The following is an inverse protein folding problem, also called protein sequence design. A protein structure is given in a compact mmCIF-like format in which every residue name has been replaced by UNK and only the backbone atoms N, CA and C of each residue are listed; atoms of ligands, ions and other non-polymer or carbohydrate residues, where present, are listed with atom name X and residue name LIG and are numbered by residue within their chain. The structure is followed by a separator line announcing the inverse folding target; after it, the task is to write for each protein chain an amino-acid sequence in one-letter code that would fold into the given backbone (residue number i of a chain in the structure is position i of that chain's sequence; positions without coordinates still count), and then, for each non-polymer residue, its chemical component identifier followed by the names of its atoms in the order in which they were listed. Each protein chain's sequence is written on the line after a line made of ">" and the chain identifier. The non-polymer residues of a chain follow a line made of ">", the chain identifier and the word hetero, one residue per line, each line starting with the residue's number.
data_IF_006844596500
#
_entry.id   IF_006844596500
#
_cell.length_a   1.000
_cell.length_b   1.000
_cell.length_c   1.000
_cell.angle_alpha   90.00
_cell.angle_beta   90.00
_cell.angle_gamma   90.00
#
_symmetry.space_group_name_H-M   'P 1'
#
loop_
_entity.id
_entity.type
_entity.pdbx_description
1 polymer ?
#
# COMPACT_ATOMS: atom_id res chain seq x y z
N UNK A 1 21.15 63.64 -38.86
CA UNK A 1 20.23 62.82 -37.96
C UNK A 1 19.52 61.63 -38.97
N UNK A 2 18.96 62.01 -39.68
CA UNK A 2 18.10 60.98 -40.92
C UNK A 2 19.35 60.15 -41.37
N UNK A 3 20.80 60.63 -41.99
CA UNK A 3 21.54 60.04 -43.05
C UNK A 3 22.27 59.21 -41.52
N UNK A 4 22.46 59.30 -40.25
CA UNK A 4 23.28 58.42 -39.81
C UNK A 4 22.05 57.45 -39.24
N UNK A 5 21.11 57.42 -39.30
CA UNK A 5 20.13 56.38 -38.78
C UNK A 5 20.24 55.22 -40.32
N UNK A 6 20.00 56.07 -41.35
CA UNK A 6 19.90 55.02 -42.64
C UNK A 6 21.54 53.97 -42.90
N UNK A 7 22.36 55.19 -42.45
CA UNK A 7 23.73 54.60 -42.26
C UNK A 7 23.54 53.13 -41.52
N UNK A 8 22.88 52.96 -40.18
CA UNK A 8 23.01 51.97 -39.37
C UNK A 8 22.14 50.54 -39.60
N UNK A 9 20.58 51.05 -40.23
CA UNK A 9 19.70 49.90 -41.45
C UNK A 9 20.36 49.63 -42.25
N UNK A 10 21.45 50.11 -42.84
CA UNK A 10 22.12 49.52 -43.93
C UNK A 10 23.18 48.34 -43.65
N UNK A 11 24.03 49.29 -42.15
CA UNK A 11 24.92 47.90 -41.67
C UNK A 11 24.04 46.98 -40.89
N UNK A 12 22.68 46.93 -40.39
CA UNK A 12 22.19 45.43 -39.86
C UNK A 12 21.73 45.00 -41.22
N UNK A 13 21.33 45.64 -42.01
CA UNK A 13 20.85 44.91 -43.32
C UNK A 13 22.21 43.85 -44.39
N UNK A 14 22.84 44.14 -43.95
CA UNK A 14 24.65 43.94 -44.51
C UNK A 14 24.87 42.62 -43.09
N UNK A 15 24.94 42.62 -42.25
CA UNK A 15 25.04 41.72 -41.30
C UNK A 15 24.75 40.31 -41.42
N UNK A 16 25.62 39.74 -41.30
CA UNK A 16 25.36 38.14 -41.75
C UNK A 16 24.95 37.12 -40.66
N UNK A 17 23.93 37.63 -39.66
CA UNK A 17 22.87 36.92 -38.87
C UNK A 17 21.67 37.89 -39.29
N UNK A 18 21.66 38.95 -39.58
CA UNK A 18 20.23 39.61 -40.59
C UNK A 18 19.56 38.59 -42.07
N UNK A 19 20.82 37.99 -42.44
CA UNK A 19 20.26 37.85 -43.89
C UNK A 19 19.62 36.64 -43.88
N UNK A 20 19.79 35.84 -43.06
CA UNK A 20 18.43 34.65 -42.91
C UNK A 20 17.06 35.04 -42.95
N UNK A 21 17.06 36.32 -41.83
CA UNK A 21 15.59 36.95 -41.48
C UNK A 21 15.26 37.31 -42.43
N UNK A 22 16.54 38.44 -43.62
CA UNK A 22 15.48 39.18 -44.87
C UNK A 22 15.17 38.38 -45.63
N UNK A 23 16.19 36.78 -45.99
CA UNK A 23 15.68 36.22 -46.88
C UNK A 23 14.90 35.09 -46.26
N UNK A 24 14.30 34.42 -45.24
CA UNK A 24 12.77 34.35 -45.15
C UNK A 24 11.83 35.16 -45.32
N UNK A 25 11.88 36.34 -45.04
CA UNK A 25 10.95 37.74 -44.87
C UNK A 25 10.73 38.23 -46.32
N UNK A 26 11.88 37.82 -47.13
CA UNK A 26 11.40 38.31 -48.68
C UNK A 26 10.52 36.59 -49.35
N UNK A 27 10.90 35.61 -48.88
CA UNK A 27 10.18 34.03 -49.56
C UNK A 27 8.82 34.36 -48.44
N UNK A 28 8.63 34.55 -47.67
CA UNK A 28 7.49 35.17 -47.10
C UNK A 28 6.24 35.68 -47.48
N UNK A 29 6.98 36.63 -48.21
CA UNK A 29 6.07 38.10 -49.39
C UNK A 29 5.84 37.38 -50.65
N UNK A 30 7.07 36.45 -51.09
CA UNK A 30 6.50 36.64 -51.82
C UNK A 30 5.50 34.87 -52.55
N UNK A 31 5.98 34.01 -51.57
CA UNK A 31 4.88 32.73 -51.35
C UNK A 31 3.38 33.05 -50.76
N UNK A 32 2.84 34.08 -50.73
CA UNK A 32 1.42 34.36 -49.76
C UNK A 32 0.36 33.01 -49.23
N UNK A 33 0.44 31.99 -50.42
CA UNK A 33 -0.24 30.75 -49.82
C UNK A 33 0.17 29.75 -48.44
N UNK A 34 2.25 30.05 -49.30
CA UNK A 34 3.01 29.18 -48.30
C UNK A 34 2.90 29.64 -46.68
N UNK A 35 2.84 31.19 -46.90
CA UNK A 35 2.83 32.09 -45.60
C UNK A 35 1.47 31.68 -44.82
N UNK A 36 0.53 31.59 -45.49
CA UNK A 36 -0.58 31.12 -44.55
C UNK A 36 -0.63 29.68 -43.82
N UNK A 37 -0.64 28.79 -45.06
CA UNK A 37 0.10 26.89 -44.08
C UNK A 37 1.10 27.48 -43.51
N UNK A 38 1.97 27.99 -43.11
CA UNK A 38 2.69 27.94 -42.21
C UNK A 38 2.93 28.74 -41.13
N UNK A 39 2.08 29.47 -41.09
CA UNK A 39 1.53 30.34 -39.90
C UNK A 39 0.08 29.29 -39.52
N UNK A 40 -1.14 28.83 -39.98
CA UNK A 40 -1.87 28.40 -40.05
C UNK A 40 -1.28 26.91 -39.27
N UNK A 41 0.06 25.68 -39.66
CA UNK A 41 0.68 24.66 -39.19
C UNK A 41 1.18 24.92 -37.96
N UNK A 42 1.82 26.74 -37.33
CA UNK A 42 1.99 26.79 -36.38
C UNK A 42 1.42 26.97 -35.49
N UNK A 43 0.46 27.64 -35.31
CA UNK A 43 -1.20 27.72 -34.99
C UNK A 43 -1.68 26.04 -34.55
N UNK A 44 -1.76 25.13 -35.60
CA UNK A 44 -2.09 23.85 -35.43
C UNK A 44 -1.39 23.20 -34.26
N UNK A 45 0.16 23.13 -34.76
CA UNK A 45 1.06 22.25 -33.90
C UNK A 45 0.86 23.64 -32.44
N UNK A 46 0.46 24.39 -32.23
CA UNK A 46 0.42 24.98 -30.70
C UNK A 46 -0.91 24.43 -30.10
N UNK A 47 -2.11 24.43 -30.81
CA UNK A 47 -3.43 23.81 -30.20
C UNK A 47 -3.34 22.02 -30.29
N UNK A 48 -2.24 21.48 -31.11
CA UNK A 48 -2.22 20.36 -30.66
C UNK A 48 -1.42 19.74 -29.07
N UNK A 49 -0.78 21.19 -29.39
CA UNK A 49 0.49 20.77 -27.95
C UNK A 49 -0.52 21.30 -26.64
N UNK A 50 -1.09 22.15 -26.84
CA UNK A 50 -2.25 22.42 -25.61
C UNK A 50 -3.21 21.30 -25.07
N UNK A 51 -3.61 20.20 -26.40
CA UNK A 51 -4.64 19.10 -26.22
C UNK A 51 -4.01 18.60 -25.47
N UNK A 52 -2.43 17.76 -26.26
CA UNK A 52 -1.80 17.42 -25.46
C UNK A 52 -1.54 17.27 -23.67
N UNK A 53 -1.27 18.76 -23.82
CA UNK A 53 -1.20 18.87 -22.23
C UNK A 53 -2.20 18.71 -21.64
N UNK A 54 -3.28 19.20 -21.96
CA UNK A 54 -4.31 19.60 -21.12
C UNK A 54 -4.54 17.40 -20.61
N UNK A 55 -4.42 16.18 -22.01
CA UNK A 55 -4.54 14.63 -21.84
C UNK A 55 -3.57 14.24 -20.44
N UNK A 56 -2.60 15.13 -20.61
CA UNK A 56 -0.98 14.51 -20.01
C UNK A 56 -1.07 15.64 -18.84
N UNK A 57 -1.53 16.66 -18.58
CA UNK A 57 -1.60 17.34 -17.05
C UNK A 57 -2.17 16.67 -16.19
N UNK A 58 -1.46 16.39 -15.13
CA UNK A 58 -1.72 15.85 -13.55
C UNK A 58 -3.26 16.12 -13.43
N UNK A 59 -3.79 15.14 -13.31
CA UNK A 59 -5.51 15.77 -12.91
C UNK A 59 -5.19 16.39 -11.19
N UNK A 60 -6.34 17.82 -10.84
CA UNK A 60 -6.31 17.93 -10.05
C UNK A 60 -6.11 17.33 -8.68
N UNK A 61 -5.03 16.96 -7.77
CA UNK A 61 -5.12 16.24 -6.28
C UNK A 61 -5.99 17.48 -5.45
N UNK A 62 -7.64 17.14 -5.26
CA UNK A 62 -7.74 18.06 -4.16
C UNK A 62 -7.78 17.23 -2.84
N UNK A 63 -6.79 16.50 -2.88
CA UNK A 63 -6.46 15.91 -1.25
C UNK A 63 -4.77 15.82 -1.69
N UNK A 64 -4.15 16.08 -0.32
CA UNK A 64 -3.09 16.16 0.03
C UNK A 64 -2.16 14.31 0.27
N UNK A 65 -1.11 14.00 -0.01
CA UNK A 65 -0.09 13.07 0.15
C UNK A 65 -0.48 12.51 1.14
N UNK A 66 -0.81 13.45 2.51
CA UNK A 66 -0.40 12.98 3.72
C UNK A 66 -2.09 12.77 4.02
N UNK A 67 -3.21 13.55 3.59
CA UNK A 67 -4.48 13.01 3.88
C UNK A 67 -5.05 11.69 3.38
N UNK A 68 -4.15 11.00 1.97
CA UNK A 68 -4.21 9.62 1.35
C UNK A 68 -3.37 8.50 1.73
N UNK A 69 -2.91 9.24 3.24
CA UNK A 69 -1.86 8.25 3.84
C UNK A 69 -2.90 6.69 3.95
N UNK A 70 -2.14 5.65 3.59
CA UNK A 70 -2.60 4.40 4.10
C UNK A 70 -2.35 3.87 4.81
N UNK A 71 -1.75 4.25 5.82
CA UNK A 71 -1.16 3.70 6.48
C UNK A 71 -1.10 4.91 7.85
N UNK A 72 -1.77 4.55 9.37
CA UNK A 72 -2.25 5.24 10.58
C UNK A 72 -1.64 4.78 11.84
N UNK A 73 -1.16 5.47 12.62
CA UNK A 73 -0.80 4.76 13.94
C UNK A 73 -1.97 5.27 14.78
N UNK A 74 -2.62 4.80 16.55
CA UNK A 74 -3.03 5.31 16.94
C UNK A 74 -2.58 6.31 17.90
N UNK A 75 -2.81 7.36 18.56
CA UNK A 75 -2.06 8.40 19.26
C UNK A 75 -2.22 7.85 20.53
N UNK A 76 -2.41 7.18 20.99
CA UNK A 76 -2.85 6.54 22.71
C UNK A 76 -1.36 5.27 22.70
N UNK A 77 -1.36 5.52 21.18
CA UNK A 77 0.33 3.34 21.16
C UNK A 77 -0.71 2.41 21.54
N UNK A 78 -2.24 2.09 21.28
CA UNK A 78 -2.47 1.25 21.22
C UNK A 78 -2.35 0.19 20.00
N UNK A 79 -2.03 0.50 18.77
CA UNK A 79 -1.59 -0.01 17.64
C UNK A 79 -1.60 0.70 16.43
N UNK A 80 -1.05 -0.26 14.95
CA UNK A 80 -1.31 0.80 13.97
C UNK A 80 -2.58 -0.14 13.22
N UNK A 81 -2.76 0.67 11.83
CA UNK A 81 -3.89 0.35 10.88
C UNK A 81 -3.67 0.80 9.80
N UNK A 82 -3.48 -0.39 8.03
CA UNK A 82 -2.89 0.04 7.39
C UNK A 82 -3.96 -0.70 6.40
N UNK A 83 -4.34 0.86 5.29
CA UNK A 83 -5.39 0.47 4.05
C UNK A 83 -4.32 -0.04 3.27
N UNK A 84 -4.53 -1.71 2.95
CA UNK A 84 -3.45 -2.15 2.14
C UNK A 84 -4.07 -2.52 0.59
N UNK A 85 -5.40 -2.74 0.48
CA UNK A 85 -5.67 -2.23 -1.05
C UNK A 85 -7.23 -1.73 -1.15
N UNK A 86 -7.28 -1.01 -2.45
CA UNK A 86 -8.83 -0.28 -2.76
C UNK A 86 -9.08 -0.39 -3.96
N UNK A 87 -10.41 -1.12 -3.86
CA UNK A 87 -10.95 -1.54 -5.74
C UNK A 87 -12.01 -0.81 -5.13
N UNK A 88 -13.01 -0.80 -6.76
CA UNK A 88 -13.95 0.54 -7.07
C UNK A 88 -14.74 -0.36 -8.09
N UNK A 89 -15.53 -0.63 -8.18
CA UNK A 89 -16.67 -1.16 -9.55
C UNK A 89 -17.47 0.00 -9.82
N UNK A 90 -17.22 0.97 -10.79
CA UNK A 90 -18.51 1.70 -11.59
C UNK A 90 -19.70 0.63 -11.43
N UNK A 91 -19.37 -0.56 -12.33
CA UNK A 91 -20.50 -1.14 -12.82
C UNK A 91 -21.66 -1.66 -11.71
N UNK A 92 -21.17 -2.36 -10.65
CA UNK A 92 -21.78 -2.41 -9.66
C UNK A 92 -22.08 -1.74 -8.04
N UNK A 93 -21.47 -0.54 -8.39
CA UNK A 93 -21.62 0.54 -7.33
C UNK A 93 -21.02 -0.01 -6.04
N UNK A 94 -19.73 -0.68 -6.11
CA UNK A 94 -19.28 -1.78 -4.99
C UNK A 94 -17.53 -1.02 -4.49
N UNK A 95 -17.23 -0.62 -3.27
CA UNK A 95 -16.01 -0.45 -3.16
C UNK A 95 -15.29 -1.75 -2.05
N UNK A 96 -14.30 -1.69 -2.35
CA UNK A 96 -14.03 -3.02 -1.48
C UNK A 96 -12.18 -2.26 -0.82
N UNK A 97 -12.28 -2.38 0.75
CA UNK A 97 -11.07 -2.07 1.14
C UNK A 97 -10.17 -2.73 1.91
N UNK A 98 -9.18 -3.32 2.19
CA UNK A 98 -8.62 -4.30 2.46
C UNK A 98 -7.99 -3.43 3.50
N UNK A 99 -8.02 -3.74 4.83
CA UNK A 99 -7.28 -3.15 6.38
C UNK A 99 -6.00 -4.30 6.84
N UNK A 100 -5.08 -3.87 7.22
CA UNK A 100 -4.24 -4.61 8.38
C UNK A 100 -4.48 -3.97 9.26
N UNK A 101 -4.06 -4.82 10.90
CA UNK A 101 -4.07 -3.93 11.51
C UNK A 101 -2.70 -5.01 12.87
N UNK A 102 -2.40 -3.98 13.55
CA UNK A 102 -1.47 -4.57 14.33
C UNK A 102 -1.79 -4.01 16.19
N UNK A 103 -1.80 -4.85 17.38
CA UNK A 103 -1.97 -4.52 18.33
C UNK A 103 -0.62 -4.16 19.23
N UNK A 104 -0.99 -3.15 19.68
CA UNK A 104 0.82 -2.67 20.13
C UNK A 104 0.67 -3.03 21.58
N UNK A 105 -0.59 -3.38 22.29
CA UNK A 105 -0.90 -3.35 23.85
C UNK A 105 -0.42 -5.33 24.30
N UNK A 106 -1.13 -5.75 23.16
CA UNK A 106 -0.17 -7.67 23.67
C UNK A 106 0.95 -8.06 23.15
N UNK A 107 2.03 -8.70 24.11
CA UNK A 107 3.06 -9.53 23.56
C UNK A 107 3.05 -10.46 22.33
N UNK A 108 1.47 -11.11 21.81
CA UNK A 108 1.18 -11.49 21.08
C UNK A 108 1.29 -11.39 19.91
N UNK A 109 1.59 -11.68 18.78
CA UNK A 109 1.40 -11.27 17.21
C UNK A 109 0.02 -11.39 16.80
N UNK A 110 -0.54 -10.52 16.71
CA UNK A 110 -2.16 -10.24 16.41
C UNK A 110 -1.83 -8.79 16.22
N UNK A 111 -3.53 -8.86 15.28
CA UNK A 111 -4.11 -7.48 14.76
C UNK A 111 -5.05 -7.51 15.87
N UNK A 112 -5.20 -5.96 16.08
CA UNK A 112 -6.07 -5.17 17.01
C UNK A 112 -7.88 -5.85 16.90
N UNK A 113 -8.14 -6.77 17.64
CA UNK A 113 -9.90 -7.46 18.02
C UNK A 113 -10.73 -6.10 16.88
N UNK A 114 -11.66 -6.83 15.61
CA UNK A 114 -12.40 -5.88 15.09
C UNK A 114 -13.98 -5.81 16.35
N UNK A 115 -14.22 -6.11 17.19
CA UNK A 115 -15.14 -5.97 18.25
C UNK A 115 -14.36 -4.70 19.35
N UNK A 116 -13.11 -4.64 18.69
CA UNK A 116 -12.58 -2.83 19.89
C UNK A 116 -12.50 -2.04 18.63
N UNK A 117 -12.49 -1.85 17.30
CA UNK A 117 -12.36 -1.49 16.29
C UNK A 117 -14.11 -0.65 16.13
N UNK A 118 -14.53 0.85 16.13
CA UNK A 118 -15.78 1.52 15.93
C UNK A 118 -15.59 1.99 14.95
N UNK A 119 -16.33 1.70 13.83
CA UNK A 119 -15.85 2.54 12.38
C UNK A 119 -17.36 3.31 12.31
N UNK A 120 -16.88 4.39 11.32
CA UNK A 120 -18.05 5.71 11.00
C UNK A 120 -17.46 5.74 9.29
N UNK A 121 -18.82 5.88 8.47
CA UNK A 121 -18.46 6.43 7.12
C UNK A 121 -18.93 7.53 6.78
N UNK A 122 -18.07 8.32 6.37
CA UNK A 122 -18.52 9.88 5.98
C UNK A 122 -18.83 9.94 4.45
N UNK A 123 -19.71 10.82 3.86
CA UNK A 123 -19.77 10.87 1.97
C UNK A 123 -19.92 12.18 2.00
N UNK A 124 -19.31 12.90 0.86
CA UNK A 124 -19.76 14.39 0.27
C UNK A 124 -21.16 13.58 -0.43
N UNK A 125 -21.29 12.85 -1.37
CA UNK A 125 -22.94 12.95 -1.19
C UNK A 125 -23.06 11.75 -1.18
N UNK A 126 -24.29 12.11 -0.46
CA UNK A 126 -25.01 10.66 0.39
C UNK A 126 -26.00 10.13 -0.49
N UNK A 127 -26.31 8.64 -0.50
CA UNK A 127 -27.16 8.13 -1.03
C UNK A 127 -27.71 7.49 0.44
N UNK A 128 -28.93 7.30 0.42
CA UNK A 128 -29.80 6.75 1.21
C UNK A 128 -29.80 5.20 1.61
N UNK A 129 -29.01 4.51 0.75
CA UNK A 129 -28.76 3.55 0.63
C UNK A 129 -27.18 3.15 0.81
N UNK A 130 -26.48 3.56 0.83
CA UNK A 130 -24.79 3.01 0.90
C UNK A 130 -24.92 2.88 2.41
N UNK A 131 -24.52 1.89 2.34
CA UNK A 131 -23.98 0.92 3.41
C UNK A 131 -22.41 0.56 3.30
N UNK A 132 -21.84 -0.02 4.89
CA UNK A 132 -20.69 -0.10 5.25
C UNK A 132 -20.82 -1.61 5.52
N UNK A 133 -20.11 -2.71 5.09
CA UNK A 133 -20.00 -3.79 5.82
C UNK A 133 -18.64 -4.04 5.93
N UNK A 134 -17.94 -4.69 7.41
CA UNK A 134 -17.14 -5.22 7.73
C UNK A 134 -17.12 -6.44 8.31
N UNK A 135 -16.13 -7.13 7.51
CA UNK A 135 -15.85 -8.64 6.89
C UNK A 135 -14.30 -9.04 7.79
N UNK A 136 -14.20 -9.49 9.11
CA UNK A 136 -12.73 -9.71 9.46
C UNK A 136 -12.16 -11.49 8.61
N UNK A 137 -11.44 -11.49 8.08
CA UNK A 137 -11.10 -12.48 7.54
C UNK A 137 -9.93 -12.92 8.07
N UNK A 138 -8.31 -12.67 8.85
CA UNK A 138 -7.95 -13.10 9.88
C UNK A 138 -7.96 -12.11 10.86
N UNK A 139 -6.83 -12.62 11.81
CA UNK A 139 -6.85 -11.71 13.20
C UNK A 139 -6.25 -10.04 12.68
N UNK A 140 -5.17 -10.46 11.76
CA UNK A 140 -4.70 -8.67 11.27
C UNK A 140 -5.21 -8.24 10.25
N UNK A 141 -6.29 -8.86 9.63
CA UNK A 141 -6.89 -8.17 7.92
C UNK A 141 -8.49 -8.61 8.28
N UNK A 142 -8.87 -7.39 7.61
CA UNK A 142 -10.05 -6.77 8.08
C UNK A 142 -10.45 -6.58 6.07
N UNK A 143 -11.48 -7.09 5.91
CA UNK A 143 -12.39 -6.43 4.65
C UNK A 143 -13.64 -6.11 4.96
N UNK A 144 -13.57 -4.27 4.25
CA UNK A 144 -14.39 -3.43 3.95
C UNK A 144 -15.06 -3.18 2.99
N UNK A 145 -16.27 -3.45 3.28
CA UNK A 145 -17.27 -3.69 1.56
C UNK A 145 -18.20 -2.37 1.69
N UNK A 146 -18.18 -1.36 0.59
CA UNK A 146 -19.20 0.10 0.65
C UNK A 146 -20.09 0.12 -0.44
N UNK A 147 -21.15 -0.64 -0.50
CA UNK A 147 -22.21 -1.30 -1.45
C UNK A 147 -23.23 0.55 -1.38
N UNK A 148 -23.47 0.11 -2.65
CA UNK A 148 -24.70 1.44 -3.06
C UNK A 148 -24.12 2.52 -3.88
N UNK A 149 -22.99 2.64 -4.22
CA UNK A 149 -21.31 4.13 -4.07
C UNK A 149 -22.21 4.34 -5.40
N UNK A 150 -22.60 5.52 -5.46
CA UNK A 150 -22.65 6.48 -6.71
C UNK A 150 -21.82 6.68 -7.69
N UNK A 151 -21.37 6.56 -8.93
CA UNK A 151 -20.66 7.30 -9.81
C UNK A 151 -19.54 8.31 -9.28
N UNK A 152 -20.23 9.32 -9.15
CA UNK A 152 -19.78 10.46 -8.70
C UNK A 152 -19.90 10.64 -7.13
N UNK A 153 -19.48 9.45 -6.35
CA UNK A 153 -19.63 9.93 -4.59
C UNK A 153 -17.99 10.63 -4.59
N UNK A 154 -17.75 11.10 -5.52
CA UNK A 154 -16.82 12.16 -4.90
C UNK A 154 -15.39 11.89 -4.12
N UNK A 155 -16.05 11.75 -2.35
CA UNK A 155 -14.44 10.73 -2.07
C UNK A 155 -15.63 10.74 -0.54
N UNK A 156 -15.31 9.42 0.11
CA UNK A 156 -15.62 9.14 1.53
C UNK A 156 -14.09 9.07 2.20
N UNK A 157 -14.86 9.55 3.73
CA UNK A 157 -14.09 9.26 5.27
C UNK A 157 -14.25 8.26 5.84
N UNK A 158 -13.47 7.54 6.16
CA UNK A 158 -13.56 6.17 7.26
C UNK A 158 -13.02 6.34 8.14
N UNK A 159 -14.03 7.03 9.72
CA UNK A 159 -12.92 7.39 11.08
C UNK A 159 -13.20 5.50 11.77
N UNK A 160 -12.46 5.51 12.01
CA UNK A 160 -11.63 4.18 12.73
C UNK A 160 -11.24 4.46 14.12
N UNK A 161 -12.35 4.67 15.29
CA UNK A 161 -11.81 4.74 16.48
C UNK A 161 -11.33 3.45 17.24
N UNK A 162 -10.20 3.16 17.61
CA UNK A 162 -9.76 1.83 18.52
C UNK A 162 -10.46 2.09 19.78
N UNK A 163 -10.86 0.98 20.52
CA UNK A 163 -11.53 1.19 21.76
C UNK A 163 -10.72 0.23 23.01
N UNK A 164 -9.53 -0.03 22.35
CA UNK A 164 -8.32 -1.00 23.58
C UNK A 164 -7.64 0.10 23.96
N UNK A 165 -8.48 -0.77 25.79
CA UNK A 165 -7.44 0.33 26.69
C UNK A 165 -5.77 0.46 26.50
N UNK A 166 -5.14 1.69 26.64
CA UNK A 166 -3.39 1.69 26.76
C UNK A 166 -3.20 1.83 28.17
N UNK A 167 -2.27 0.47 28.32
CA UNK A 167 -1.77 0.41 29.78
C UNK A 167 -1.51 1.37 30.37
N UNK A 168 -1.36 2.58 29.82
CA UNK A 168 -0.56 4.03 30.68
C UNK A 168 -1.29 4.43 30.94
N UNK A 169 -2.57 3.96 30.74
CA UNK A 169 -3.91 5.31 30.86
C UNK A 169 -4.51 4.30 32.09
N UNK A 170 -4.44 3.04 32.65
CA UNK A 170 -4.54 2.50 34.14
C UNK A 170 -3.79 2.99 35.23
N UNK A 171 -4.63 4.04 35.97
CA UNK A 171 -4.20 4.43 37.19
C UNK A 171 -4.83 3.30 38.27
N UNK A 172 -3.07 2.62 38.91
CA UNK A 172 -3.29 1.80 39.70
C UNK A 172 -2.88 2.65 41.45
N UNK A 173 -3.16 4.28 41.42
CA UNK A 173 -2.61 4.69 42.76
C UNK A 173 -3.57 4.74 43.53
N UNK A 174 -3.54 4.46 44.61
CA UNK A 174 -4.63 4.76 46.03
C UNK A 174 -4.34 6.53 46.12
N UNK A 175 -5.60 6.83 45.99
CA UNK A 175 -5.56 8.54 46.40
C UNK A 175 -5.34 8.48 48.44
N UNK A 176 -4.41 9.41 48.46
CA UNK A 176 -3.69 9.66 49.80
C UNK A 176 -4.26 11.02 50.39
N UNK A 177 -5.31 11.29 51.28
CA UNK A 177 -6.03 12.24 51.55
C UNK A 177 -5.18 13.60 52.51
N UNK A 178 -3.75 13.65 51.69
CA UNK A 178 -3.30 14.97 52.53
C UNK A 178 -2.52 15.24 51.14
N UNK A 179 -2.80 15.36 49.84
CA UNK A 179 -1.90 15.93 48.53
C UNK A 179 -3.14 16.90 48.24
N UNK A 180 -3.30 18.02 48.31
CA UNK A 180 -3.58 19.41 47.99
C UNK A 180 -2.57 19.94 46.71
N UNK A 181 -2.19 18.63 46.10
CA UNK A 181 -0.91 19.63 45.13
C UNK A 181 -1.83 18.98 43.53
N UNK A 182 -2.06 20.03 43.08
CA UNK A 182 -2.37 20.35 41.34
C UNK A 182 -3.66 18.97 40.82
N UNK A 183 -4.50 19.11 40.95
CA UNK A 183 -5.86 18.80 40.22
C UNK A 183 -4.95 18.18 38.79
N UNK A 184 -4.37 16.77 38.89
CA UNK A 184 -4.25 16.54 37.63
C UNK A 184 -5.89 16.37 37.08
N UNK A 185 -6.17 17.51 36.04
CA UNK A 185 -7.14 17.59 35.19
C UNK A 185 -7.06 16.06 34.87
N UNK A 186 -8.66 15.30 35.34
CA UNK A 186 -9.27 14.72 34.64
C UNK A 186 -8.92 15.44 32.99
N UNK A 187 -8.43 14.70 32.17
CA UNK A 187 -8.46 14.26 30.41
C UNK A 187 -9.78 13.94 30.56
N UNK A 188 -10.75 14.76 30.24
CA UNK A 188 -12.31 14.58 29.75
C UNK A 188 -11.33 13.24 28.35
N UNK A 189 -11.94 12.37 28.59
CA UNK A 189 -11.35 11.40 27.35
C UNK A 189 -11.59 12.36 25.97
N UNK A 190 -10.68 12.74 25.47
CA UNK A 190 -11.12 13.18 24.23
C UNK A 190 -10.97 12.38 22.91
N UNK A 191 -12.40 11.68 23.06
CA UNK A 191 -12.68 10.49 21.85
C UNK A 191 -11.83 10.40 20.53
N UNK A 192 -11.17 11.95 20.41
CA UNK A 192 -11.04 12.28 18.85
C UNK A 192 -8.77 11.78 19.01
N UNK A 193 -8.77 11.20 20.42
CA UNK A 193 -7.07 10.85 20.21
C UNK A 193 -6.91 9.42 19.80
N UNK A 194 -8.23 8.65 19.93
CA UNK A 194 -7.89 7.19 19.23
C UNK A 194 -8.60 7.29 17.98
N UNK A 195 -8.49 7.99 17.23
CA UNK A 195 -9.34 8.59 16.09
C UNK A 195 -8.46 7.92 14.50
N UNK A 196 -8.28 7.08 13.63
CA UNK A 196 -7.74 7.74 12.30
C UNK A 196 -8.66 7.58 11.41
N UNK A 197 -8.37 8.33 10.45
CA UNK A 197 -9.09 8.75 9.41
C UNK A 197 -8.18 8.71 8.19
N UNK A 198 -9.33 7.44 7.03
CA UNK A 198 -8.94 7.37 5.79
C UNK A 198 -9.87 7.95 4.92
N UNK A 199 -9.46 8.13 3.80
CA UNK A 199 -10.01 8.97 2.47
C UNK A 199 -10.30 8.27 1.42
N UNK A 200 -11.27 7.63 0.45
CA UNK A 200 -11.14 7.01 -0.46
C UNK A 200 -11.80 7.72 -1.60
N UNK A 201 -11.75 8.06 -2.66
CA UNK A 201 -11.78 9.32 -3.68
C UNK A 201 -11.30 8.57 -5.23
N UNK A 202 -12.53 8.83 -6.06
CA UNK A 202 -12.09 8.45 -7.64
C UNK A 202 -10.49 8.99 -8.00
N UNK A 203 -10.08 10.64 -7.22
CA UNK A 203 -9.37 11.12 -7.72
C UNK A 203 -7.62 10.25 -7.02
N UNK A 204 -8.16 9.33 -6.28
CA UNK A 204 -7.08 8.56 -5.57
C UNK A 204 -6.58 7.43 -6.56
N UNK A 205 -5.04 7.48 -7.19
CA UNK A 205 -4.46 6.62 -8.01
C UNK A 205 -4.10 5.26 -7.64
N UNK A 206 -4.37 5.21 -6.04
CA UNK A 206 -4.23 4.01 -5.43
C UNK A 206 -5.72 3.08 -5.59
N UNK A 207 -6.77 4.06 -5.87
CA UNK A 207 -8.22 3.27 -5.92
C UNK A 207 -8.01 2.50 -7.52
N UNK A 208 -7.88 0.99 -7.83
CA UNK A 208 -7.99 0.27 -8.73
C UNK A 208 -9.52 0.29 -9.25
N UNK A 209 -9.54 0.27 -10.35
CA UNK A 209 -10.80 0.28 -10.94
C UNK A 209 -11.22 -1.22 -11.81
N UNK A 210 -12.12 -2.02 -11.12
CA UNK A 210 -12.22 -3.65 -11.67
C UNK A 210 -13.87 -3.71 -11.46
N UNK A 211 -14.25 -4.93 -12.40
CA UNK A 211 -15.62 -5.46 -12.06
C UNK A 211 -15.45 -6.15 -10.45
N UNK A 212 -15.94 -5.73 -9.84
CA UNK A 212 -16.95 -6.45 -8.61
C UNK A 212 -18.02 -7.28 -8.61
N UNK A 213 -17.98 -8.35 -8.62
CA UNK A 213 -19.51 -9.17 -8.38
C UNK A 213 -20.15 -8.76 -7.11
N UNK A 214 -21.66 -8.08 -7.39
CA UNK A 214 -22.15 -8.07 -6.28
C UNK A 214 -23.16 -9.26 -5.92
N UNK A 215 -22.34 -9.73 -4.80
CA UNK A 215 -22.73 -10.97 -4.33
C UNK A 215 -22.98 -10.53 -2.90
N UNK A 216 -23.88 -11.91 -1.79
CA UNK A 216 -23.99 -11.51 -0.56
C UNK A 216 -23.09 -11.01 0.56
N UNK A 217 -23.41 -10.47 1.64
CA UNK A 217 -21.92 -10.25 2.55
C UNK A 217 -21.26 -11.90 2.72
N UNK A 218 -22.12 -13.50 2.91
CA UNK A 218 -21.49 -13.82 3.24
C UNK A 218 -20.96 -14.48 2.05
N UNK A 219 -21.29 -14.58 1.41
CA UNK A 219 -20.59 -14.76 -0.44
C UNK A 219 -19.43 -14.25 -0.25
N UNK A 220 -19.08 -12.55 -0.42
CA UNK A 220 -17.93 -12.29 -0.64
C UNK A 220 -17.23 -12.65 1.08
N UNK A 221 -17.27 -12.73 2.11
CA UNK A 221 -16.75 -13.17 3.11
C UNK A 221 -16.14 -14.59 2.64
N UNK A 222 -17.05 -15.62 2.06
CA UNK A 222 -16.31 -16.85 1.36
C UNK A 222 -14.81 -16.91 0.53
N UNK A 223 -15.48 -15.48 -0.51
CA UNK A 223 -14.60 -15.34 -1.27
C UNK A 223 -12.89 -14.80 -0.74
N UNK A 224 -13.72 -13.83 0.20
CA UNK A 224 -12.26 -13.44 1.46
C UNK A 224 -10.75 -14.66 1.63
N UNK A 225 -12.17 -15.10 2.20
CA UNK A 225 -11.27 -16.35 3.22
C UNK A 225 -11.06 -17.73 2.44
N UNK A 226 -11.51 -17.61 1.17
CA UNK A 226 -10.65 -18.39 0.11
C UNK A 226 -9.48 -18.02 -0.55
N UNK A 227 -9.87 -16.85 -1.12
CA UNK A 227 -8.55 -15.79 -1.51
C UNK A 227 -7.37 -16.03 -0.55
N UNK A 228 -7.43 -15.48 1.08
CA UNK A 228 -6.85 -15.69 1.90
C UNK A 228 -5.81 -17.13 2.10
N UNK A 229 -7.01 -18.34 1.72
CA UNK A 229 -6.13 -19.67 2.46
C UNK A 229 -5.33 -20.03 0.98
N UNK A 230 -5.88 -19.70 -0.35
CA UNK A 230 -5.04 -19.60 -1.39
C UNK A 230 -3.47 -19.28 -1.53
N UNK A 231 -3.55 -17.62 -0.94
CA UNK A 231 -2.40 -16.98 -0.79
C UNK A 231 -1.59 -17.75 0.56
N UNK A 232 -2.15 -17.99 1.49
CA UNK A 232 -1.16 -18.97 2.77
C UNK A 232 -0.96 -20.65 2.74
N UNK A 233 -1.80 -21.27 1.22
CA UNK A 233 -1.07 -22.03 0.52
C UNK A 233 0.39 -21.71 -0.12
N UNK A 234 0.10 -20.78 -1.05
CA UNK A 234 0.96 -20.20 -1.79
C UNK A 234 2.39 -20.36 -0.90
N UNK A 235 2.19 -19.40 0.61
CA UNK A 235 3.52 -19.09 1.15
C UNK A 235 4.11 -20.40 1.83
N UNK A 236 2.83 -21.70 2.16
CA UNK A 236 3.75 -22.98 2.34
C UNK A 236 4.37 -23.46 0.99
N UNK A 237 4.26 -23.74 -0.15
CA UNK A 237 4.82 -24.16 -1.48
C UNK A 237 6.33 -23.72 -1.39
N UNK A 238 5.91 -21.98 -1.35
CA UNK A 238 7.61 -21.16 -1.43
C UNK A 238 8.69 -21.81 -0.18
N UNK A 239 8.01 -21.70 0.57
CA UNK A 239 8.89 -22.12 2.07
C UNK A 239 9.17 -23.39 1.42
N UNK A 240 8.32 -24.30 1.29
CA UNK A 240 9.12 -26.10 1.08
C UNK A 240 9.65 -26.06 -0.47
N UNK A 241 9.66 -25.20 -0.94
CA UNK A 241 11.01 -25.01 -2.39
C UNK A 241 11.68 -24.44 -1.78
N UNK A 242 12.25 -23.39 -0.76
CA UNK A 242 13.22 -22.94 -0.35
C UNK A 242 13.96 -24.07 0.87
N UNK A 243 13.26 -25.17 1.25
CA UNK A 243 13.80 -26.01 2.35
C UNK A 243 14.96 -27.11 1.13
N UNK A 244 14.08 -27.60 -0.05
CA UNK A 244 14.54 -28.44 -1.01
C UNK A 244 15.74 -27.62 -1.71
N UNK A 245 15.56 -26.72 -1.70
CA UNK A 245 17.03 -26.19 -2.81
C UNK A 245 18.01 -25.65 -1.27
N UNK A 246 17.98 -25.87 -0.25
CA UNK A 246 18.65 -25.78 1.28
C UNK A 246 19.18 -26.97 1.42
N UNK A 247 18.37 -28.18 1.00
CA UNK A 247 18.65 -29.28 1.31
C UNK A 247 20.08 -29.72 0.07
N UNK A 248 19.20 -29.39 -0.87
CA UNK A 248 20.60 -29.89 -2.28
C UNK A 248 21.89 -29.41 -2.16
N UNK A 249 21.69 -27.94 -1.65
CA UNK A 249 23.29 -27.39 -1.22
C UNK A 249 23.95 -27.35 -0.13
N UNK A 250 22.99 -28.42 0.47
CA UNK A 250 23.93 -29.06 1.91
C UNK A 250 24.47 -30.10 1.23
N UNK A 251 23.90 -30.58 0.75
CA UNK A 251 24.40 -32.13 -0.21
C UNK A 251 25.52 -32.10 -0.91
N UNK A 252 25.38 -30.72 -1.86
CA UNK A 252 26.90 -30.44 -2.63
C UNK A 252 27.74 -30.02 -1.76
N UNK A 253 27.58 -28.85 -0.40
CA UNK A 253 28.58 -29.17 0.51
C UNK A 253 29.32 -30.32 1.26
N UNK A 254 28.41 -31.11 1.97
CA UNK A 254 28.81 -32.44 2.28
C UNK A 254 29.65 -33.05 1.21
N UNK A 255 29.13 -33.22 -0.39
CA UNK A 255 30.42 -34.00 -1.11
C UNK A 255 31.67 -32.87 -0.88
N UNK A 256 31.51 -31.38 -1.41
CA UNK A 256 33.13 -30.95 -1.43
C UNK A 256 33.88 -31.02 0.22
N UNK A 257 32.84 -31.43 1.13
CA UNK A 257 33.67 -31.39 2.66
C UNK A 257 34.59 -32.80 2.62
N UNK A 258 33.96 -34.03 1.90
CA UNK A 258 34.34 -35.40 1.38
C UNK A 258 35.79 -35.46 0.56
N UNK A 259 35.23 -34.26 -0.35
CA UNK A 259 36.06 -34.18 -1.26
C UNK A 259 37.40 -33.91 -0.73
N UNK A 260 37.27 -32.52 0.06
CA UNK A 260 38.66 -31.70 0.97
C UNK A 260 39.20 -32.74 2.20
N UNK A 261 38.41 -33.92 2.95
CA UNK A 261 38.59 -34.74 4.17
C UNK A 261 39.74 -35.77 3.37
N UNK A 262 39.55 -36.28 2.06
CA UNK A 262 39.88 -37.46 1.63
C UNK A 262 41.22 -36.73 0.51
N UNK A 263 41.35 -35.59 0.48
CA UNK A 263 42.98 -34.75 0.10
C UNK A 263 43.88 -34.23 1.22
N UNK A 264 43.10 -33.89 2.40
CA UNK A 264 43.76 -34.29 3.85
C UNK A 264 44.88 -35.09 3.82
N UNK A 265 44.50 -36.19 3.20
CA UNK A 265 45.50 -37.64 3.60
C UNK A 265 46.95 -37.39 3.00
N UNK A 266 47.15 -36.43 2.00
CA UNK A 266 48.11 -36.21 1.09
C UNK A 266 48.75 -34.84 1.63
N UNK A 267 48.27 -33.96 2.41
CA UNK A 267 48.63 -32.38 2.44
C UNK A 267 49.35 -32.64 3.78
N UNK A 268 49.98 -31.68 3.54
CA UNK A 268 51.49 -31.18 4.91
C UNK A 268 51.06 -29.73 4.94
N UNK A 269 51.91 -29.34 6.06
CA UNK A 269 52.24 -28.37 6.43
C UNK A 269 51.32 -27.20 6.14
N UNK A 270 51.42 -25.67 5.67
CA UNK A 270 50.68 -24.54 5.32
C UNK A 270 49.51 -25.35 4.03
N UNK A 271 49.63 -25.80 3.66
CA UNK A 271 48.19 -26.94 2.38
C UNK A 271 47.63 -27.45 3.51
N UNK A 272 48.05 -28.58 4.65
CA UNK A 272 46.94 -29.03 5.23
C UNK A 272 46.03 -28.12 6.14
N UNK A 273 46.56 -27.23 6.86
CA UNK A 273 46.07 -25.80 7.31
C UNK A 273 45.11 -25.18 6.10
N UNK A 274 45.02 -24.72 5.38
CA UNK A 274 44.18 -24.62 4.54
C UNK A 274 43.13 -25.19 3.89
N UNK A 275 43.37 -26.69 3.85
CA UNK A 275 42.49 -27.10 3.71
C UNK A 275 41.34 -27.48 5.10
N UNK A 276 42.34 -27.41 6.41
CA UNK A 276 41.14 -27.54 7.40
C UNK A 276 40.34 -25.73 7.59
N UNK A 277 40.78 -25.28 7.35
CA UNK A 277 40.03 -23.65 7.61
C UNK A 277 38.56 -23.44 5.94
N UNK A 278 38.83 -24.38 5.57
CA UNK A 278 37.78 -24.67 3.86
C UNK A 278 37.15 -25.89 4.43
N UNK A 279 37.02 -26.81 5.34
CA UNK A 279 36.57 -27.71 5.93
C UNK A 279 35.50 -26.70 6.88
N UNK A 280 36.04 -26.54 7.54
CA UNK A 280 35.14 -25.56 8.76
C UNK A 280 34.92 -24.69 8.47
N UNK A 281 34.96 -24.00 7.28
CA UNK A 281 34.05 -22.64 6.51
C UNK A 281 32.84 -23.52 6.00
N UNK A 282 32.96 -24.88 5.41
CA UNK A 282 31.98 -25.62 4.42
C UNK A 282 31.19 -26.13 6.09
N UNK A 283 31.55 -26.55 6.90
CA UNK A 283 31.12 -26.86 8.00
C UNK A 283 29.93 -25.61 9.00
N UNK A 284 30.64 -24.83 8.79
CA UNK A 284 29.67 -23.16 8.90
C UNK A 284 28.81 -23.17 8.71
N UNK A 285 28.89 -23.14 6.76
CA UNK A 285 28.00 -23.12 5.85
C UNK A 285 26.77 -24.07 6.37
N UNK A 286 26.85 -25.25 6.04
CA UNK A 286 26.05 -26.18 6.41
C UNK A 286 25.07 -25.96 7.90
N UNK A 287 25.75 -25.67 8.65
CA UNK A 287 24.78 -24.93 10.26
C UNK A 287 24.13 -23.93 9.95
N UNK A 288 24.52 -23.17 9.24
CA UNK A 288 23.60 -22.01 8.71
C UNK A 288 22.49 -21.96 7.58
N UNK A 289 22.52 -22.89 6.95
CA UNK A 289 21.58 -23.62 5.88
C UNK A 289 20.24 -24.52 6.51
N UNK A 290 21.34 -25.07 7.73
CA UNK A 290 20.41 -26.34 8.73
C UNK A 290 19.63 -25.23 10.04
N UNK A 291 19.81 -23.75 10.31
CA UNK A 291 18.66 -23.28 10.94
C UNK A 291 18.13 -22.28 10.22
N UNK A 292 18.20 -22.25 8.96
CA UNK A 292 17.66 -21.26 8.09
C UNK A 292 16.03 -22.94 7.49
N UNK A 293 16.61 -23.80 7.52
CA UNK A 293 15.22 -24.88 7.05
C UNK A 293 14.65 -25.09 8.40
N UNK A 294 15.09 -24.96 9.58
CA UNK A 294 14.53 -25.16 10.88
C UNK A 294 13.38 -23.73 10.98
N UNK A 295 13.97 -22.69 10.54
CA UNK A 295 13.23 -21.36 10.51
C UNK A 295 12.39 -21.37 9.57
N UNK A 296 12.47 -22.20 8.44
CA UNK A 296 11.27 -22.37 7.21
C UNK A 296 10.41 -23.59 7.45
N UNK A 297 10.91 -24.09 8.91
CA UNK A 297 9.49 -25.58 9.05
C UNK A 297 8.83 -24.85 10.06
N UNK A 298 9.38 -23.77 11.19
CA UNK A 298 8.64 -23.63 12.13
C UNK A 298 7.57 -22.30 11.38
N UNK A 299 7.86 -21.67 10.49
CA UNK A 299 7.15 -20.86 9.77
C UNK A 299 5.96 -21.72 8.53
N UNK A 300 6.20 -22.69 8.82
CA UNK A 300 4.79 -23.29 7.52
C UNK A 300 4.21 -24.21 8.85
N UNK A 301 4.68 -24.72 9.58
CA UNK A 301 3.61 -24.75 11.27
C UNK A 301 2.67 -23.59 11.53
N UNK A 302 2.99 -22.19 11.84
CA UNK A 302 2.35 -20.91 11.53
C UNK A 302 1.20 -20.89 10.81
N UNK A 303 1.90 -21.24 9.34
CA UNK A 303 1.02 -20.79 8.46
C UNK A 303 -0.28 -21.85 8.49
N UNK A 304 0.02 -23.01 8.26
CA UNK A 304 -0.51 -24.15 8.74
C UNK A 304 -2.30 -23.87 9.94
N UNK A 305 -1.28 -23.19 10.91
CA UNK A 305 -2.37 -23.14 12.25
C UNK A 305 -3.54 -21.90 11.98
N UNK A 306 -2.70 -21.13 10.99
CA UNK A 306 -3.82 -20.00 10.05
C UNK A 306 -4.93 -20.58 9.38
N UNK A 307 -4.16 -21.43 8.41
CA UNK A 307 -5.06 -22.17 7.59
C UNK A 307 -5.94 -23.19 8.36
N UNK A 308 -5.94 -23.69 9.31
CA UNK A 308 -7.15 -23.96 10.33
C UNK A 308 -7.95 -23.58 10.52
N UNK A 309 -7.83 -22.06 11.04
CA UNK A 309 -8.17 -21.16 12.19
C UNK A 309 -9.07 -20.62 10.48
N UNK A 310 -8.99 -20.08 9.30
CA UNK A 310 -9.54 -19.73 8.17
C UNK A 310 -10.91 -20.91 7.75
N UNK A 311 -10.84 -22.21 7.70
CA UNK A 311 -11.06 -23.39 7.55
C UNK A 311 -12.31 -23.64 8.95
N UNK A 312 -12.00 -22.97 9.95
CA UNK A 312 -13.50 -23.26 10.88
C UNK A 312 -14.12 -22.03 10.70
N UNK A 313 -13.68 -20.78 10.22
CA UNK A 313 -14.22 -19.46 9.81
C UNK A 313 -15.31 -19.72 8.92
N UNK A 314 -14.43 -20.38 7.78
CA UNK A 314 -15.51 -20.74 6.70
C UNK A 314 -17.10 -21.65 6.58
N UNK A 315 -16.27 -22.43 7.82
CA UNK A 315 -17.54 -23.56 7.95
C UNK A 315 -19.06 -23.02 8.67
N UNK A 316 -17.87 -22.06 9.87
CA UNK A 316 -18.79 -20.99 10.75
C UNK A 316 -19.97 -19.88 9.57
N UNK A 317 -19.41 -19.30 8.59
CA UNK A 317 -20.02 -18.78 7.63
C UNK A 317 -20.80 -19.41 6.93
N UNK A 318 -20.63 -20.80 6.10
CA UNK A 318 -21.49 -21.52 5.68
C UNK A 318 -22.59 -22.19 6.26
N UNK A 319 -22.72 -22.50 7.55
CA UNK A 319 -23.65 -22.87 8.39
C UNK A 319 -24.47 -21.86 9.16
N UNK A 320 -24.19 -20.48 9.04
CA UNK A 320 -24.61 -19.55 9.51
C UNK A 320 -24.33 -18.93 10.77
N UNK A 321 -23.06 -19.65 11.56
CA UNK A 321 -23.17 -19.59 13.67
C UNK A 321 -21.83 -18.36 13.38
N UNK A 322 -21.55 -17.71 12.32
CA UNK A 322 -20.52 -16.63 11.94
C UNK A 322 -21.58 -15.10 12.27
N UNK A 323 -21.21 -14.43 13.33
CA UNK A 323 -21.63 -13.21 13.89
C UNK A 323 -21.21 -12.17 13.05
N UNK A 324 -21.72 -11.68 11.89
CA UNK A 324 -21.33 -10.57 11.36
C UNK A 324 -21.89 -9.50 12.12
N UNK A 325 -21.41 -8.66 12.36
CA UNK A 325 -21.47 -6.81 12.82
C UNK A 325 -22.26 -6.34 11.92
N UNK A 326 -23.27 -5.46 12.43
CA UNK A 326 -24.34 -4.62 11.91
C UNK A 326 -23.84 -3.78 10.87
N UNK A 327 -24.78 -4.05 9.34
CA UNK A 327 -23.92 -2.64 8.49
C UNK A 327 -24.61 -1.76 9.23
N UNK A 328 -23.25 -0.49 8.91
CA UNK A 328 -23.07 0.84 8.90
C UNK A 328 -23.46 2.11 8.62
N UNK A 329 -24.57 2.55 9.03
CA UNK A 329 -25.16 3.71 8.07
C UNK A 329 -24.13 4.81 7.44
N UNK A 330 -23.92 5.42 6.08
CA UNK A 330 -23.42 6.33 5.74
C UNK A 330 -23.90 7.86 6.36
N UNK A 331 -22.85 8.78 6.89
CA UNK A 331 -23.12 9.45 7.76
C UNK A 331 -22.59 11.24 6.49
N UNK A 332 -23.33 12.42 6.16
CA UNK A 332 -22.96 13.06 5.77
C UNK A 332 -21.69 13.99 6.36
N UNK A 333 -20.92 14.44 5.44
CA UNK A 333 -20.11 14.87 5.68
C UNK A 333 -20.25 16.80 5.65
N UNK A 334 -20.23 16.93 7.03
CA UNK A 334 -20.40 18.45 7.29
C UNK A 334 -19.84 19.40 6.60
#
# INVERSE_FOLDING_TARGET
>A
MIDTIKCWIEKIKSSVIAKPFITIKRWFQDNVIKRKLVIFSMLFTAWVSLLLGAIYSPQRQTYTDEQLKTKRTFENGTGEIRLSSQSYSPETGIIVLQFETKDSTSPVDRGIDTKRLKWNLYAQNKTADTIMEIVPIVDNKISVIIRNVPENFGAYAIDITNKTVATSDIDIDVSTPSDEQEKTVNQEDDDDDNVVQFYVSTQNSKLKKEIIKSVSREEFALSEIIEEKDFQEGQIEKLNNSIEQLKASIEDDESRKNGLLKEAEYLSGDDLESNQKDVATIESNIETKNRSIETATQNIEKVQAKIVSLEKKETAVKDGTFEFSNPIETVEMK
#
